data_IF_380740156390
#
_entry.id   IF_380740156390
#
_cell.length_a   1.000
_cell.length_b   1.000
_cell.length_c   1.000
_cell.angle_alpha   90.00
_cell.angle_beta   90.00
_cell.angle_gamma   90.00
#
_symmetry.space_group_name_H-M   'P 1'
#
loop_
_entity.id
_entity.type
_entity.pdbx_description
1 polymer ?
#
# COMPACT_ATOMS: atom_id res chain seq x y z
N UNK A 1 23.09 32.54 18.89
CA UNK A 1 22.51 31.58 18.12
C UNK A 1 21.77 30.16 19.30
N UNK A 2 22.05 30.11 19.92
CA UNK A 2 21.85 28.83 20.73
C UNK A 2 20.09 28.65 21.02
N UNK A 3 19.43 29.88 21.19
CA UNK A 3 18.51 29.85 21.55
C UNK A 3 17.12 30.35 20.12
N UNK A 4 17.69 30.32 18.84
CA UNK A 4 17.43 30.24 18.14
C UNK A 4 17.21 28.57 17.53
N UNK A 5 18.17 27.96 17.36
CA UNK A 5 18.71 26.72 17.18
C UNK A 5 17.27 25.67 17.44
N UNK A 6 17.27 26.24 18.96
CA UNK A 6 16.30 25.55 20.12
C UNK A 6 14.81 25.40 19.81
N UNK A 7 14.36 26.85 19.42
CA UNK A 7 13.10 27.12 19.15
C UNK A 7 12.72 26.52 17.44
N UNK A 8 13.26 25.93 16.86
CA UNK A 8 13.58 25.59 15.33
C UNK A 8 13.57 24.34 15.20
N UNK A 9 14.24 23.41 16.14
CA UNK A 9 14.27 21.98 16.36
C UNK A 9 13.17 21.37 16.67
N UNK A 10 12.66 21.81 17.50
CA UNK A 10 11.22 21.03 18.48
C UNK A 10 10.28 20.91 17.33
N UNK A 11 9.65 21.93 16.70
CA UNK A 11 8.15 21.96 15.88
C UNK A 11 9.38 21.31 14.45
N UNK A 12 10.54 21.39 14.10
CA UNK A 12 10.82 20.27 12.78
C UNK A 12 11.30 18.63 13.42
N UNK A 13 11.43 18.60 14.47
CA UNK A 13 11.11 16.91 15.10
C UNK A 13 10.05 16.48 15.28
N UNK A 14 8.93 17.19 15.90
CA UNK A 14 7.25 17.17 15.67
C UNK A 14 7.22 17.02 14.62
N UNK A 15 7.47 18.05 13.43
CA UNK A 15 7.01 17.47 12.22
C UNK A 15 7.78 16.20 11.36
N UNK A 16 8.78 15.69 11.33
CA UNK A 16 9.41 14.82 10.59
C UNK A 16 9.30 13.34 11.77
N UNK A 17 8.61 13.87 13.04
CA UNK A 17 8.27 12.37 13.59
C UNK A 17 6.93 12.11 13.03
N UNK A 18 6.03 13.06 12.70
CA UNK A 18 5.01 12.81 12.73
C UNK A 18 4.72 12.25 10.67
N UNK A 19 5.00 12.61 10.16
CA UNK A 19 5.40 11.90 9.26
C UNK A 19 5.95 10.80 8.72
N UNK A 20 6.54 9.70 9.66
CA UNK A 20 7.25 8.84 9.90
C UNK A 20 6.39 8.03 10.55
N UNK A 21 5.23 8.94 10.99
CA UNK A 21 4.14 7.55 11.74
C UNK A 21 2.38 7.55 10.37
N UNK A 22 2.56 8.41 9.64
CA UNK A 22 1.71 8.49 8.60
C UNK A 22 2.12 8.19 7.33
N UNK A 23 3.42 7.10 7.11
CA UNK A 23 3.23 6.63 6.31
C UNK A 23 2.45 5.24 5.92
N UNK A 24 1.96 5.86 4.68
CA UNK A 24 0.70 4.68 3.91
C UNK A 24 2.03 3.94 3.79
N UNK A 25 1.75 2.96 4.36
CA UNK A 25 2.45 1.56 4.08
C UNK A 25 1.40 0.57 3.20
N UNK A 26 1.43 0.79 2.05
CA UNK A 26 0.56 0.52 0.73
C UNK A 26 1.20 -0.63 0.46
N UNK A 27 0.63 -2.04 1.72
CA UNK A 27 0.54 -3.47 1.47
C UNK A 27 0.47 -3.79 -0.18
N UNK A 28 -0.61 -2.71 -0.84
CA UNK A 28 -0.31 -3.70 -2.76
C UNK A 28 1.03 -3.84 -3.22
N UNK A 29 1.10 -5.26 -3.50
CA UNK A 29 2.36 -5.44 -4.71
C UNK A 29 2.06 -5.19 -5.93
N UNK A 30 2.56 -3.91 -6.30
CA UNK A 30 2.52 -2.87 -7.17
C UNK A 30 3.10 -3.95 -8.43
N UNK A 31 3.99 -5.10 -8.11
CA UNK A 31 4.12 -5.83 -9.18
C UNK A 31 3.09 -6.53 -9.53
N UNK A 32 1.83 -7.06 -8.90
CA UNK A 32 0.92 -8.23 -9.70
C UNK A 32 0.32 -7.12 -10.73
N UNK A 33 -0.29 -5.85 -9.96
CA UNK A 33 -1.43 -5.21 -10.98
C UNK A 33 -0.28 -4.32 -11.98
N UNK A 34 0.93 -4.28 -12.57
CA UNK A 34 1.69 -4.05 -13.35
C UNK A 34 1.39 -5.88 -14.11
N UNK A 35 2.26 -6.66 -13.76
CA UNK A 35 2.00 -8.05 -14.58
C UNK A 35 0.87 -7.93 -15.20
N UNK A 36 -0.72 -7.73 -14.51
CA UNK A 36 -1.59 -8.48 -14.57
C UNK A 36 -2.70 -7.25 -15.35
N UNK A 37 -2.13 -6.05 -15.35
CA UNK A 37 -3.07 -4.70 -15.61
C UNK A 37 -4.45 -4.51 -15.60
N UNK A 38 -4.93 -5.38 -14.79
CA UNK A 38 -6.60 -5.70 -14.77
C UNK A 38 -6.45 -4.68 -13.14
N UNK A 39 -8.45 -4.03 -13.31
CA UNK A 39 -8.82 -3.39 -12.38
C UNK A 39 -8.86 -4.25 -11.08
N UNK A 40 -8.49 -3.44 -9.50
CA UNK A 40 -8.33 -3.78 -8.29
C UNK A 40 -9.79 -4.47 -8.34
N UNK A 41 -10.73 -4.38 -8.69
CA UNK A 41 -11.98 -4.98 -8.51
C UNK A 41 -12.26 -5.96 -9.16
N UNK A 42 -11.09 -6.61 -9.94
CA UNK A 42 -10.85 -7.86 -11.15
C UNK A 42 -10.85 -9.29 -9.67
N UNK A 43 -9.86 -8.67 -8.65
CA UNK A 43 -9.63 -9.81 -7.26
C UNK A 43 -9.87 -9.56 -6.56
N UNK A 44 -10.16 -7.94 -6.06
CA UNK A 44 -10.94 -7.56 -4.58
C UNK A 44 -12.38 -7.28 -4.76
N UNK A 45 -13.15 -7.54 -3.86
CA UNK A 45 -14.81 -7.37 -3.91
C UNK A 45 -14.79 -5.97 -4.15
N UNK A 46 -14.13 -5.24 -3.15
CA UNK A 46 -14.11 -3.61 -3.43
C UNK A 46 -12.70 -2.95 -3.84
N UNK A 47 -12.43 -1.93 -4.70
CA UNK A 47 -11.26 -1.34 -4.77
C UNK A 47 -10.87 -0.71 -3.35
N UNK A 48 -9.44 -0.71 -3.19
CA UNK A 48 -9.33 -0.54 -1.41
C UNK A 48 -9.36 -1.43 -0.37
N UNK A 49 -10.34 -2.49 -0.66
CA UNK A 49 -10.19 -3.46 0.28
C UNK A 49 -9.62 -4.34 0.16
N UNK A 50 -8.94 -4.82 1.52
CA UNK A 50 -8.43 -6.59 1.29
C UNK A 50 -8.80 -7.72 0.95
N UNK A 51 -10.24 -7.42 1.20
CA UNK A 51 -11.16 -9.03 0.88
C UNK A 51 -10.94 -9.34 -0.47
N UNK A 52 -10.94 -10.17 -1.07
CA UNK A 52 -10.45 -11.33 -2.48
C UNK A 52 -11.65 -11.50 -2.43
N UNK A 53 -12.38 -11.80 -3.96
CA UNK A 53 -13.09 -12.21 -4.51
C UNK A 53 -12.71 -13.77 -5.04
N UNK A 54 -13.60 -14.58 -5.81
CA UNK A 54 -13.34 -15.40 -6.14
C UNK A 54 -12.18 -15.65 -7.22
N UNK A 55 -11.81 -14.88 -8.06
CA UNK A 55 -10.98 -14.84 -9.20
C UNK A 55 -9.64 -14.58 -7.94
N UNK A 56 -9.57 -13.76 -7.09
CA UNK A 56 -8.60 -13.42 -6.19
C UNK A 56 -8.40 -14.43 -5.41
N UNK A 57 -8.80 -15.21 -5.03
CA UNK A 57 -8.81 -16.16 -4.07
C UNK A 57 -8.08 -17.54 -4.98
N UNK A 58 -8.52 -17.19 -6.36
CA UNK A 58 -7.48 -18.47 -7.02
C UNK A 58 -6.36 -18.03 -7.58
N UNK A 59 -6.51 -16.75 -7.95
CA UNK A 59 -5.18 -15.95 -8.14
C UNK A 59 -3.90 -16.19 -6.93
N UNK A 60 -4.58 -16.10 -5.41
CA UNK A 60 -3.57 -16.40 -5.16
C UNK A 60 -2.90 -18.05 -4.45
N UNK A 61 -3.53 -19.16 -4.88
CA UNK A 61 -3.30 -20.29 -4.80
C UNK A 61 -3.22 -20.88 -5.82
N UNK A 62 -3.03 -20.33 -7.04
CA UNK A 62 -2.27 -20.75 -8.27
C UNK A 62 -0.88 -19.84 -8.71
N UNK A 63 -0.31 -19.58 -7.52
CA UNK A 63 0.73 -18.99 -7.97
C UNK A 63 1.32 -17.65 -7.87
N UNK A 64 0.21 -16.48 -7.79
CA UNK A 64 -0.07 -15.32 -8.52
C UNK A 64 0.15 -15.33 -10.08
N UNK A 65 -0.55 -16.27 -10.79
CA UNK A 65 -1.03 -16.11 -12.56
C UNK A 65 -2.88 -16.55 -12.68
N UNK A 66 -2.94 -15.65 -13.15
CA UNK A 66 -4.34 -15.81 -13.95
C UNK A 66 -4.74 -17.31 -14.95
N UNK A 67 -3.45 -17.24 -15.57
CA UNK A 67 -3.74 -19.08 -15.85
C UNK A 67 -4.91 -19.84 -15.12
N UNK A 68 -5.74 -20.08 -15.65
CA UNK A 68 -6.59 -21.27 -14.89
C UNK A 68 -7.44 -20.30 -13.77
N UNK A 69 -7.19 -19.52 -13.61
CA UNK A 69 -8.80 -18.53 -12.68
C UNK A 69 -9.87 -17.71 -13.70
N UNK A 70 -10.66 -18.51 -13.89
CA UNK A 70 -12.16 -17.96 -15.07
C UNK A 70 -13.02 -17.29 -13.76
#
# INVERSE_FOLDING_TARGET
MSKLLLKISVPSIIALGGLIVYSPFSFAKTEYTKKEGKACTFCHTAAGKKDLNDIGKCYAEHGHSLEGCK
#
